data_IF_832432274923
#
_entry.id   IF_832432274923
#
_cell.length_a   1.000
_cell.length_b   1.000
_cell.length_c   1.000
_cell.angle_alpha   90.00
_cell.angle_beta   90.00
_cell.angle_gamma   90.00
#
_symmetry.space_group_name_H-M   'P 1'
#
loop_
_entity.id
_entity.type
_entity.pdbx_description
1 polymer ?
#
# COMPACT_ATOMS: atom_id res chain seq x y z
N UNK A 1 10.15 7.64 23.35
CA UNK A 1 10.06 6.65 22.17
C UNK A 1 9.31 7.34 21.08
N UNK A 2 10.06 8.20 20.30
CA UNK A 2 9.34 8.71 19.10
C UNK A 2 8.68 7.65 18.17
N UNK A 3 7.35 7.92 18.00
CA UNK A 3 6.67 6.75 17.12
C UNK A 3 7.47 6.93 15.61
N UNK A 4 8.10 5.73 15.60
CA UNK A 4 8.85 5.45 14.27
C UNK A 4 7.65 5.82 13.11
N UNK A 5 7.70 6.68 12.76
CA UNK A 5 6.90 6.64 11.52
C UNK A 5 7.66 5.77 9.96
N UNK A 6 6.27 5.09 9.40
CA UNK A 6 6.22 4.13 8.08
C UNK A 6 6.36 5.29 6.81
N UNK A 7 7.49 5.28 6.32
CA UNK A 7 7.70 6.41 5.25
C UNK A 7 7.55 5.45 3.46
N UNK A 8 7.48 5.41 2.43
CA UNK A 8 7.96 4.86 1.42
C UNK A 8 9.54 5.76 1.06
N UNK A 9 9.75 4.94 0.01
CA UNK A 9 11.33 5.35 -0.43
C UNK A 9 11.25 6.79 -0.76
N UNK A 10 10.35 8.05 -1.15
CA UNK A 10 10.51 9.06 -1.38
C UNK A 10 10.47 10.04 -0.38
N UNK A 11 9.62 9.38 1.09
CA UNK A 11 10.12 9.96 2.48
C UNK A 11 8.79 10.82 2.76
N UNK A 12 7.66 10.00 1.75
CA UNK A 12 6.49 10.23 2.17
C UNK A 12 6.03 9.37 3.29
N UNK A 13 4.57 9.62 4.05
CA UNK A 13 4.46 8.91 5.41
C UNK A 13 3.19 8.19 4.77
N UNK A 14 3.47 6.81 5.30
CA UNK A 14 2.44 5.53 4.96
C UNK A 14 1.55 5.84 6.13
N UNK A 15 0.38 6.33 6.01
CA UNK A 15 -0.58 6.08 7.04
C UNK A 15 -2.03 5.76 7.12
N UNK A 16 -2.85 5.47 7.73
CA UNK A 16 -4.53 5.59 7.00
C UNK A 16 -4.94 6.34 6.44
N UNK A 17 -5.88 6.10 5.35
CA UNK A 17 -6.20 6.80 4.57
C UNK A 17 -4.88 7.86 3.89
N UNK A 18 -3.65 7.09 3.87
CA UNK A 18 -3.12 7.60 2.55
C UNK A 18 -4.00 6.55 1.13
N UNK A 19 -3.09 7.24 -0.43
CA UNK A 19 -3.68 6.81 -1.17
C UNK A 19 -2.32 6.29 -1.95
N UNK A 20 -1.78 5.12 -1.98
CA UNK A 20 -0.86 4.18 -2.46
C UNK A 20 -1.03 3.64 -3.89
N UNK A 21 0.19 3.49 -4.25
CA UNK A 21 0.58 3.10 -5.80
C UNK A 21 1.12 1.87 -5.08
N UNK A 22 0.99 0.65 -5.07
CA UNK A 22 1.55 -0.79 -5.29
C UNK A 22 1.61 -1.52 -6.15
N UNK A 23 2.95 -2.46 -6.47
CA UNK A 23 3.11 -3.87 -7.64
C UNK A 23 2.58 -4.78 -6.62
N UNK A 24 1.47 -5.67 -7.37
CA UNK A 24 1.00 -6.64 -6.96
C UNK A 24 1.23 -7.99 -8.40
N UNK A 25 1.38 -9.10 -8.15
CA UNK A 25 1.33 -10.30 -8.49
C UNK A 25 0.60 -10.52 -9.69
N UNK A 26 0.12 -10.76 -10.75
CA UNK A 26 -1.12 -10.76 -11.59
C UNK A 26 -0.89 -12.79 -12.74
N UNK A 27 -0.99 -13.39 -11.49
CA UNK A 27 -0.46 -14.47 -12.47
C UNK A 27 1.40 -14.82 -12.84
N UNK A 28 1.55 -14.85 -13.97
CA UNK A 28 3.15 -14.38 -14.68
C UNK A 28 3.62 -12.98 -14.34
N UNK A 29 2.34 -12.18 -14.41
CA UNK A 29 2.64 -10.16 -14.86
C UNK A 29 2.48 -9.75 -13.36
N UNK A 30 2.90 -8.63 -13.67
CA UNK A 30 3.19 -7.55 -12.50
C UNK A 30 2.13 -6.23 -12.95
N UNK A 31 1.06 -6.14 -12.11
CA UNK A 31 0.39 -4.54 -12.37
C UNK A 31 0.88 -3.88 -11.02
N UNK A 32 1.06 -2.70 -11.23
CA UNK A 32 0.31 -1.24 -10.75
C UNK A 32 -1.04 -1.54 -9.91
N UNK A 33 -1.16 -0.99 -8.82
CA UNK A 33 -2.56 -0.48 -7.77
C UNK A 33 -3.11 0.35 -7.17
N UNK A 34 -3.36 0.99 -7.36
CA UNK A 34 -3.78 1.88 -6.46
C UNK A 34 -4.50 1.78 -5.29
N UNK A 35 -4.35 1.73 -4.00
CA UNK A 35 -4.97 1.27 -2.89
C UNK A 35 -5.36 2.43 -1.83
N UNK A 36 -6.41 2.45 -0.75
CA UNK A 36 -6.49 3.19 0.25
C UNK A 36 -5.68 2.20 1.17
N UNK A 37 -4.91 3.25 1.98
CA UNK A 37 -4.12 2.26 3.51
C UNK A 37 -5.03 2.31 4.77
N UNK A 38 -5.30 0.86 5.00
CA UNK A 38 -6.57 0.87 6.01
C UNK A 38 -5.63 0.66 7.54
N UNK A 39 -4.67 0.32 7.54
CA UNK A 39 -3.69 0.04 8.74
C UNK A 39 -2.78 -0.22 8.51
N UNK A 40 -1.40 -0.07 9.37
CA UNK A 40 -0.25 -0.44 9.54
C UNK A 40 -0.04 -1.75 10.88
N UNK A 41 0.82 -2.79 10.01
CA UNK A 41 1.17 -3.63 11.37
C UNK A 41 2.67 -4.05 10.94
N UNK A 42 2.85 -4.75 12.12
CA UNK A 42 4.35 -5.23 11.74
C UNK A 42 4.17 -6.63 11.98
N UNK A 43 4.93 -7.08 11.25
CA UNK A 43 5.64 -8.88 11.46
C UNK A 43 7.21 -8.94 11.52
N UNK A 44 7.21 -10.24 12.82
CA UNK A 44 8.86 -10.48 12.53
C UNK A 44 8.92 -11.84 11.45
N UNK A 45 9.39 -11.79 10.50
CA UNK A 45 9.83 -12.67 9.63
C UNK A 45 11.72 -12.98 9.88
N UNK A 46 11.82 -14.22 10.26
CA UNK A 46 13.21 -14.70 9.79
C UNK A 46 14.37 -13.81 11.11
N UNK A 47 13.57 -13.25 11.98
CA UNK A 47 14.35 -12.28 12.86
C UNK A 47 15.19 -10.82 12.60
N UNK A 48 13.96 -10.59 11.16
CA UNK A 48 13.59 -9.28 10.79
C UNK A 48 12.35 -8.30 11.01
N UNK A 49 12.30 -7.17 11.61
CA UNK A 49 10.60 -6.48 11.46
C UNK A 49 10.92 -6.07 10.10
N UNK A 50 9.64 -6.54 9.38
CA UNK A 50 8.69 -6.14 8.37
C UNK A 50 7.53 -5.67 8.38
N UNK A 51 7.94 -4.22 7.85
CA UNK A 51 6.42 -3.56 8.11
C UNK A 51 5.27 -3.89 7.14
N UNK A 52 4.13 -4.36 7.35
CA UNK A 52 2.78 -4.29 6.53
C UNK A 52 2.03 -3.44 6.66
N UNK A 53 1.05 -3.32 5.44
CA UNK A 53 0.17 -2.27 4.99
C UNK A 53 -0.87 -3.18 5.43
N UNK A 54 -1.99 -3.06 5.92
CA UNK A 54 -3.07 -3.52 5.59
C UNK A 54 -4.29 -2.54 4.54
N UNK A 55 -4.54 -2.75 2.98
CA UNK A 55 -4.77 -1.83 1.77
C UNK A 55 -6.47 -2.50 1.26
N UNK A 56 -7.13 -1.57 1.20
CA UNK A 56 -8.55 -1.95 0.29
C UNK A 56 -7.71 -1.25 -1.74
N UNK A 57 -7.91 -1.85 -2.38
CA UNK A 57 -7.87 -1.80 -3.94
C UNK A 57 -9.08 -0.72 -4.18
N UNK A 58 -8.65 0.27 -5.03
CA UNK A 58 -9.77 1.36 -5.92
C UNK A 58 -10.31 0.55 -6.71
N UNK A 59 -9.32 -0.20 -7.64
CA UNK A 59 -9.94 -0.43 -9.15
C UNK A 59 -9.16 0.04 -9.81
N UNK A 60 -8.48 0.84 -9.70
CA UNK A 60 -7.32 1.68 -10.26
C UNK A 60 -6.11 0.95 -10.68
N UNK A 61 -6.12 -0.18 -11.84
CA UNK A 61 -5.03 -1.21 -11.72
C UNK A 61 -4.21 -0.93 -13.32
N UNK A 62 -2.93 -0.98 -13.44
CA UNK A 62 -2.35 -0.67 -14.64
C UNK A 62 -2.18 -1.90 -15.26
N UNK A 63 -1.64 -2.18 -16.81
CA UNK A 63 -1.75 -3.41 -17.31
C UNK A 63 -3.35 -3.73 -18.05
N UNK A 64 -3.52 -5.04 -18.75
CA UNK A 64 -4.12 -5.48 -19.79
C UNK A 64 -5.43 -5.94 -18.99
N UNK A 65 -5.12 -6.30 -17.77
CA UNK A 65 -6.19 -6.85 -17.31
C UNK A 65 -6.27 -6.55 -15.84
N UNK A 66 -8.10 -6.46 -15.74
CA UNK A 66 -8.39 -5.63 -14.68
C UNK A 66 -8.31 -6.92 -13.26
N UNK A 67 -8.29 -6.35 -12.49
CA UNK A 67 -8.21 -7.38 -11.16
C UNK A 67 -9.90 -7.63 -11.00
N UNK A 68 -10.09 -8.76 -10.48
CA UNK A 68 -11.37 -9.64 -10.07
C UNK A 68 -12.18 -9.24 -8.68
N UNK A 69 -11.64 -9.22 -7.63
CA UNK A 69 -11.75 -8.70 -6.45
C UNK A 69 -11.55 -7.10 -5.90
N UNK A 70 -12.01 -6.40 -5.16
CA UNK A 70 -11.07 -5.49 -4.31
C UNK A 70 -11.22 -5.83 -3.28
N UNK A 71 -10.53 -7.13 -3.05
CA UNK A 71 -10.92 -7.95 -1.47
C UNK A 71 -9.53 -6.93 -0.58
N UNK A 72 -9.88 -7.10 0.55
CA UNK A 72 -8.47 -6.65 1.41
C UNK A 72 -7.57 -7.26 1.62
N UNK A 73 -5.83 -6.84 1.48
CA UNK A 73 -4.45 -7.22 1.30
C UNK A 73 -4.08 -6.79 2.37
N UNK A 74 -2.91 -7.45 2.82
CA UNK A 74 -1.70 -7.36 3.41
C UNK A 74 -0.82 -7.34 2.53
N UNK A 75 0.10 -5.88 2.54
CA UNK A 75 1.53 -5.86 1.20
C UNK A 75 1.98 -5.44 2.54
N UNK A 76 3.38 -5.75 1.94
CA UNK A 76 4.86 -5.00 2.20
C UNK A 76 5.29 -4.24 1.77
N UNK A 77 5.59 -3.01 2.93
CA UNK A 77 5.17 -1.76 2.57
C UNK A 77 6.83 -1.30 1.59
N UNK A 78 7.63 -2.29 1.68
CA UNK A 78 8.59 -2.36 0.30
C UNK A 78 8.36 -1.58 -0.74
N UNK A 79 7.48 -1.88 -1.26
CA UNK A 79 6.85 -2.15 -2.81
C UNK A 79 6.00 -0.81 -3.09
N UNK A 80 5.74 0.28 -1.75
CA UNK A 80 4.42 1.08 -1.80
C UNK A 80 5.53 2.54 -2.25
N UNK A 81 4.52 3.43 -3.01
CA UNK A 81 4.51 4.69 -2.62
C UNK A 81 3.38 5.29 -2.86
N UNK A 82 3.40 6.52 -2.02
CA UNK A 82 2.35 7.42 -1.67
C UNK A 82 1.85 8.73 -2.88
N UNK A 83 0.43 8.11 -3.19
CA UNK A 83 0.11 9.31 -4.34
C UNK A 83 -1.00 10.05 -4.11
N UNK A 84 -1.57 10.38 -2.98
CA UNK A 84 -2.09 11.05 -2.13
C UNK A 84 -3.08 10.78 -0.83
N UNK A 85 -3.42 11.41 -0.28
CA UNK A 85 -4.48 11.50 0.66
C UNK A 85 -5.64 11.87 0.42
N UNK A 86 -6.73 10.35 0.71
CA UNK A 86 -7.81 11.06 0.63
C UNK A 86 -9.12 11.68 1.66
N UNK A 87 -8.14 12.76 2.98
CA UNK A 87 -8.71 13.68 3.40
C UNK A 87 -8.17 14.93 2.53
N UNK A 88 -8.29 14.76 1.48
CA UNK A 88 -7.12 16.00 0.81
C UNK A 88 -8.31 16.64 -0.08
N UNK A 89 -9.53 16.08 -0.52
CA UNK A 89 -10.69 17.10 -1.30
C UNK A 89 -11.47 17.44 -0.08
N UNK A 90 -10.83 18.66 0.39
CA UNK A 90 -12.19 18.97 1.54
C UNK A 90 -11.21 21.16 0.96
N UNK A 91 -12.01 21.20 -0.22
CA UNK A 91 -12.11 22.80 -0.84
C UNK A 91 -13.31 23.16 -1.40
#
# INVERSE_FOLDING_TARGET
MGKARLTDYTGAEIHPGALVSYATRQGNLVRLSEAIVLELESNKAAGVVVPLVKVKPTGRDSGFISRKTLAVQTVAADRMVVIGDTKGESK
#
